data_IF_564838559447
#
_entry.id   IF_564838559447
#
_cell.length_a   1.000
_cell.length_b   1.000
_cell.length_c   1.000
_cell.angle_alpha   90.00
_cell.angle_beta   90.00
_cell.angle_gamma   90.00
#
_symmetry.space_group_name_H-M   'P 1'
#
loop_
_entity.id
_entity.type
_entity.pdbx_description
1 polymer ?
#
# COMPACT_ATOMS: atom_id res chain seq x y z
N UNK A 1 6.94 14.53 -18.34
CA UNK A 1 7.06 14.23 -16.95
C UNK A 1 7.05 15.19 -16.13
N UNK A 2 6.02 14.74 -14.75
CA UNK A 2 5.77 15.95 -13.28
C UNK A 2 7.07 16.15 -13.31
N UNK A 3 6.96 17.64 -12.81
CA UNK A 3 7.94 18.60 -12.25
C UNK A 3 9.13 17.57 -10.82
N UNK A 4 10.24 17.87 -10.85
CA UNK A 4 10.70 17.59 -9.49
C UNK A 4 10.39 18.02 -8.30
N UNK A 5 10.60 17.76 -6.90
CA UNK A 5 10.06 17.82 -6.00
C UNK A 5 10.80 18.79 -5.02
N UNK A 6 10.56 19.76 -4.98
CA UNK A 6 11.21 21.08 -4.43
C UNK A 6 12.60 20.30 -3.37
N UNK A 7 13.95 20.79 -3.40
CA UNK A 7 14.88 20.34 -2.64
C UNK A 7 14.84 21.26 -1.50
N UNK A 8 14.69 20.75 -0.45
CA UNK A 8 14.39 21.39 1.11
C UNK A 8 15.84 21.09 1.65
N UNK A 9 16.70 22.37 2.06
CA UNK A 9 17.71 22.10 3.21
C UNK A 9 17.72 21.90 4.52
N UNK A 10 17.38 20.68 5.22
CA UNK A 10 16.62 20.66 6.26
C UNK A 10 17.90 20.29 7.23
N UNK A 11 18.04 21.10 8.86
CA UNK A 11 18.26 20.13 9.61
C UNK A 11 18.16 19.09 10.20
N UNK A 12 19.30 18.48 10.70
CA UNK A 12 19.27 17.26 11.51
C UNK A 12 17.93 16.84 12.20
N UNK A 13 17.14 17.78 13.31
CA UNK A 13 15.92 17.88 13.74
C UNK A 13 14.70 17.98 13.12
N UNK A 14 15.06 18.62 11.78
CA UNK A 14 13.88 18.73 10.97
C UNK A 14 13.81 17.50 9.80
N UNK A 15 14.73 16.83 9.65
CA UNK A 15 15.06 15.48 8.40
C UNK A 15 14.25 14.82 9.90
N UNK A 16 14.70 14.20 10.97
CA UNK A 16 13.96 13.14 12.19
C UNK A 16 12.25 13.65 12.54
N UNK A 17 12.15 14.78 12.82
CA UNK A 17 10.45 15.58 12.75
C UNK A 17 10.01 15.30 11.50
N UNK A 18 10.53 15.47 10.18
CA UNK A 18 9.83 14.68 8.77
C UNK A 18 9.46 13.22 8.50
N UNK A 19 10.65 12.47 9.12
CA UNK A 19 10.52 11.11 9.24
C UNK A 19 9.48 10.87 9.75
N UNK A 20 9.28 11.02 11.22
CA UNK A 20 8.38 10.88 12.20
C UNK A 20 7.08 11.46 11.73
N UNK A 21 6.83 12.36 11.05
CA UNK A 21 5.44 12.97 10.90
C UNK A 21 4.62 11.83 10.64
N UNK A 22 3.27 11.88 11.34
CA UNK A 22 1.99 11.16 10.40
C UNK A 22 2.38 9.47 10.98
N UNK A 23 3.54 9.31 11.46
CA UNK A 23 3.61 7.42 11.99
C UNK A 23 3.29 7.56 13.34
N UNK A 24 2.41 6.29 13.09
CA UNK A 24 1.62 5.89 14.51
C UNK A 24 2.81 5.49 15.38
N UNK A 25 3.80 4.74 15.24
CA UNK A 25 4.70 4.43 16.20
C UNK A 25 6.33 4.75 15.59
N UNK A 26 7.30 4.51 16.83
CA UNK A 26 8.51 4.65 16.35
C UNK A 26 9.31 3.89 17.38
N UNK A 27 9.87 3.09 16.66
CA UNK A 27 10.80 1.64 17.33
C UNK A 27 12.13 2.01 17.46
N UNK A 28 12.60 2.88 18.19
CA UNK A 28 14.21 2.49 18.31
C UNK A 28 14.94 3.94 17.30
N UNK A 29 13.99 5.18 17.62
CA UNK A 29 14.16 6.29 17.21
C UNK A 29 15.38 7.19 17.45
N UNK A 30 16.36 6.42 18.75
CA UNK A 30 17.39 7.16 19.29
C UNK A 30 18.51 6.26 18.03
N UNK A 31 18.53 5.39 17.59
CA UNK A 31 19.50 4.96 16.68
C UNK A 31 19.58 5.86 15.33
N UNK A 32 18.23 6.21 14.90
CA UNK A 32 18.51 7.88 14.08
C UNK A 32 18.42 8.61 13.88
N UNK A 33 18.64 9.29 15.40
CA UNK A 33 19.34 10.41 15.89
C UNK A 33 20.85 10.28 15.85
N UNK A 34 21.51 9.19 16.03
CA UNK A 34 22.64 8.76 16.24
C UNK A 34 22.96 8.47 14.63
N UNK A 35 22.73 8.42 14.14
CA UNK A 35 23.17 8.06 12.32
C UNK A 35 22.96 9.49 11.52
N UNK A 36 21.44 9.89 11.82
CA UNK A 36 21.36 11.38 10.62
C UNK A 36 22.79 12.59 10.88
N UNK A 37 23.66 12.72 11.97
CA UNK A 37 24.78 13.65 11.89
C UNK A 37 26.40 12.97 11.32
N UNK A 38 25.82 11.64 11.00
CA UNK A 38 26.64 10.90 10.37
C UNK A 38 26.88 10.67 9.50
N UNK A 39 25.71 10.24 8.17
CA UNK A 39 25.74 10.49 7.32
C UNK A 39 23.83 10.09 6.73
N UNK A 40 23.68 9.82 5.34
CA UNK A 40 22.68 9.31 5.24
C UNK A 40 22.16 7.92 5.52
N UNK A 41 21.00 8.20 5.91
CA UNK A 41 20.24 6.66 6.46
C UNK A 41 20.02 5.56 5.56
N UNK A 42 20.37 4.56 5.41
CA UNK A 42 19.67 3.72 4.63
C UNK A 42 19.09 3.15 5.15
N UNK A 43 17.58 2.95 4.52
CA UNK A 43 16.23 2.72 4.90
C UNK A 43 15.76 1.45 4.02
N UNK A 44 14.79 1.06 4.23
CA UNK A 44 13.98 -0.16 3.34
C UNK A 44 12.67 -0.03 3.54
N UNK A 45 11.27 -0.18 2.23
CA UNK A 45 10.25 -0.60 2.56
C UNK A 45 10.10 -1.43 1.40
N UNK A 46 9.41 -2.86 2.00
CA UNK A 46 9.30 -4.40 1.70
C UNK A 46 7.75 -4.10 1.14
N UNK A 47 7.01 -4.76 0.23
CA UNK A 47 5.70 -4.65 -0.74
C UNK A 47 5.78 -6.06 -1.17
N UNK A 48 4.83 -7.28 -0.74
CA UNK A 48 4.81 -8.36 -1.35
C UNK A 48 3.99 -7.91 -2.91
N UNK A 49 4.38 -8.29 -3.54
CA UNK A 49 3.86 -8.38 -4.95
C UNK A 49 2.22 -9.19 -5.36
N UNK A 50 1.53 -9.13 -4.60
CA UNK A 50 0.13 -9.89 -4.89
C UNK A 50 -0.74 -9.16 -5.57
N UNK A 51 -1.74 -7.97 -4.90
CA UNK A 51 -2.84 -7.76 -5.51
C UNK A 51 -2.13 -6.33 -6.63
N UNK A 52 -3.43 -6.45 -7.15
CA UNK A 52 -3.45 -4.99 -7.57
C UNK A 52 -2.82 -3.48 -7.33
N UNK A 53 -1.71 -2.58 -7.23
CA UNK A 53 -2.06 -1.24 -5.99
C UNK A 53 -2.84 -0.36 -5.94
N UNK A 54 -3.49 -0.01 -5.04
CA UNK A 54 -4.89 0.78 -5.17
C UNK A 54 -4.27 2.41 -4.28
N UNK A 55 -5.28 2.85 -4.30
CA UNK A 55 -4.95 4.64 -3.44
C UNK A 55 -4.38 4.25 -2.40
N UNK A 56 -4.70 3.43 -1.50
CA UNK A 56 -3.89 3.74 0.07
C UNK A 56 -2.25 3.50 -0.31
N UNK A 57 -1.58 2.63 -1.49
CA UNK A 57 -0.67 2.62 -1.52
C UNK A 57 0.12 4.02 -1.79
N UNK A 58 -0.69 5.01 -1.79
CA UNK A 58 0.36 6.69 -1.78
C UNK A 58 0.28 6.83 -0.51
N UNK A 59 0.21 6.53 1.08
CA UNK A 59 0.18 6.63 2.23
C UNK A 59 2.13 6.29 2.60
N UNK A 60 2.29 5.07 1.97
CA UNK A 60 3.78 4.38 2.45
C UNK A 60 4.62 5.19 1.14
N UNK A 61 4.06 5.60 -0.05
CA UNK A 61 5.12 6.05 -1.03
C UNK A 61 4.78 7.28 -1.05
N UNK A 62 4.41 8.42 -0.72
CA UNK A 62 4.51 9.81 0.20
C UNK A 62 5.62 9.43 1.27
N UNK A 63 6.08 8.58 2.15
CA UNK A 63 6.49 8.25 3.24
C UNK A 63 7.98 8.13 3.15
N UNK A 64 8.25 7.79 2.14
CA UNK A 64 9.21 7.46 1.31
C UNK A 64 9.79 8.44 0.22
N UNK A 65 8.80 9.77 0.08
CA UNK A 65 9.26 10.82 -0.74
C UNK A 65 9.81 11.94 0.34
N UNK A 66 9.22 11.42 1.67
CA UNK A 66 9.43 11.95 3.10
C UNK A 66 11.14 11.88 3.02
N UNK A 67 11.25 10.18 3.03
CA UNK A 67 12.77 9.88 3.07
C UNK A 67 13.34 10.36 2.50
N UNK A 68 13.18 10.87 1.16
CA UNK A 68 14.24 10.93 0.36
C UNK A 68 14.29 12.44 0.56
N UNK A 69 13.38 13.23 0.75
CA UNK A 69 13.53 14.53 1.08
C UNK A 69 14.44 14.80 2.55
N UNK A 70 14.46 13.96 3.29
CA UNK A 70 15.21 14.25 4.95
C UNK A 70 16.61 13.34 4.56
N UNK A 71 16.83 13.34 2.91
CA UNK A 71 18.30 12.82 2.66
C UNK A 71 18.79 11.57 2.69
N UNK A 72 17.91 10.16 2.78
CA UNK A 72 17.73 9.05 3.13
C UNK A 72 18.11 8.46 2.33
N UNK A 73 19.28 6.98 1.95
CA UNK A 73 18.70 5.96 0.67
C UNK A 73 17.87 4.95 1.07
N UNK A 74 16.91 5.20 0.28
CA UNK A 74 16.05 4.23 0.07
C UNK A 74 15.93 2.86 -0.97
N UNK A 75 15.80 1.97 -0.29
CA UNK A 75 15.87 0.25 -1.22
C UNK A 75 14.13 0.47 -1.20
N UNK A 76 13.74 -0.36 -2.10
CA UNK A 76 12.41 -1.06 -2.04
C UNK A 76 12.70 -1.94 -2.24
N UNK A 77 11.88 -3.04 -1.49
CA UNK A 77 12.05 -4.34 -1.99
C UNK A 77 10.72 -4.56 -2.50
N UNK A 78 10.51 -5.44 -3.75
CA UNK A 78 9.55 -6.43 -4.33
C UNK A 78 9.63 -7.24 -4.12
N UNK A 79 8.65 -7.73 -3.28
CA UNK A 79 9.08 -9.15 -1.91
C UNK A 79 8.53 -10.20 -3.25
N UNK A 80 8.56 -10.63 -4.49
CA UNK A 80 7.97 -11.52 -4.46
C UNK A 80 7.56 -12.86 -4.10
N UNK A 81 8.60 -13.61 -3.53
CA UNK A 81 8.91 -14.74 -2.94
C UNK A 81 8.13 -14.87 -1.74
N UNK A 82 8.01 -13.54 -0.40
CA UNK A 82 6.94 -13.06 0.33
C UNK A 82 5.60 -12.91 -0.29
N UNK A 83 5.24 -12.31 -1.62
CA UNK A 83 4.29 -13.07 -2.46
C UNK A 83 3.63 -13.98 -2.93
N UNK A 84 4.69 -15.24 -3.01
CA UNK A 84 4.80 -16.56 -3.21
C UNK A 84 3.80 -17.22 -2.21
N UNK A 85 4.71 -17.04 -0.91
CA UNK A 85 4.36 -17.75 0.53
C UNK A 85 3.16 -17.36 1.05
N UNK A 86 2.94 -16.01 0.70
CA UNK A 86 1.47 -15.54 1.56
C UNK A 86 0.10 -15.65 0.22
N UNK A 87 0.69 -16.53 -1.61
CA UNK A 87 -0.56 -16.62 -2.33
C UNK A 87 -1.45 -17.92 -2.27
N UNK A 88 -1.90 -18.19 -1.53
CA UNK A 88 -3.11 -19.10 -1.66
C UNK A 88 -4.41 -18.11 -2.38
N UNK A 89 -3.79 -16.95 -3.24
CA UNK A 89 -4.84 -15.89 -3.70
C UNK A 89 -4.49 -15.61 -5.16
N UNK A 90 -3.28 -16.03 -5.33
CA UNK A 90 -3.04 -15.99 -7.08
C UNK A 90 -2.94 -16.77 -7.97
N UNK A 91 -3.25 -17.03 -9.02
CA UNK A 91 -3.12 -17.83 -9.97
C UNK A 91 -1.83 -18.59 -10.52
N UNK A 92 -1.99 -20.16 -10.31
CA UNK A 92 -0.37 -20.17 -11.04
C UNK A 92 0.03 -19.59 -12.57
N UNK A 93 1.24 -18.90 -12.41
CA UNK A 93 1.92 -18.28 -13.22
C UNK A 93 1.46 -16.84 -13.81
N UNK A 94 0.77 -16.19 -12.38
CA UNK A 94 0.41 -14.95 -12.62
C UNK A 94 1.85 -14.13 -11.52
N UNK A 95 2.02 -14.86 -10.43
CA UNK A 95 2.90 -13.79 -9.53
C UNK A 95 4.19 -13.54 -10.22
N UNK A 96 5.06 -14.27 -11.39
CA UNK A 96 6.00 -13.97 -12.24
C UNK A 96 5.45 -12.70 -13.34
N UNK A 97 5.00 -12.48 -13.60
CA UNK A 97 4.41 -11.50 -14.62
C UNK A 97 3.56 -10.34 -13.15
N UNK A 98 3.45 -10.29 -12.24
CA UNK A 98 3.48 -9.57 -11.64
C UNK A 98 4.56 -8.59 -10.62
N UNK A 99 5.87 -9.62 -11.00
CA UNK A 99 7.03 -9.30 -10.60
C UNK A 99 8.25 -9.44 -11.92
N UNK A 100 7.69 -8.03 -12.65
CA UNK A 100 8.61 -8.86 -13.82
C UNK A 100 10.07 -8.96 -14.34
N UNK A 101 10.79 -8.84 -13.02
CA UNK A 101 12.30 -9.37 -12.54
C UNK A 101 12.07 -10.99 -12.23
N UNK A 102 12.99 -11.75 -13.06
CA UNK A 102 13.27 -12.81 -12.87
C UNK A 102 14.98 -12.32 -12.11
N UNK A 103 15.19 -12.35 -11.00
CA UNK A 103 16.59 -12.17 -10.77
C UNK A 103 16.60 -13.12 -9.18
N UNK A 104 17.41 -14.13 -9.36
CA UNK A 104 17.29 -15.03 -7.93
C UNK A 104 18.17 -13.87 -7.11
N UNK A 105 16.25 -13.77 -6.21
CA UNK A 105 16.75 -12.98 -5.07
C UNK A 105 17.50 -13.30 -4.31
N UNK A 106 18.67 -12.49 -3.83
CA UNK A 106 19.46 -13.24 -2.53
C UNK A 106 18.70 -13.89 -1.43
N UNK A 107 17.71 -13.97 -1.23
CA UNK A 107 17.02 -14.74 -0.16
C UNK A 107 16.42 -16.46 -1.25
N UNK A 108 17.07 -16.78 -2.50
CA UNK A 108 17.13 -18.49 -2.31
C UNK A 108 19.12 -18.30 -2.75
N UNK A 109 20.42 -17.64 -2.23
CA UNK A 109 21.56 -17.61 -2.38
C UNK A 109 21.51 -18.54 -1.43
N UNK A 110 22.42 -19.65 -1.51
CA UNK A 110 23.43 -20.51 -0.53
C UNK A 110 23.68 -19.40 1.27
N UNK A 111 23.90 -18.66 1.08
CA UNK A 111 24.70 -17.97 2.00
C UNK A 111 22.88 -17.11 2.74
N UNK A 112 21.72 -16.83 2.13
CA UNK A 112 20.39 -16.35 2.85
C UNK A 112 19.56 -18.06 3.38
N UNK A 113 19.62 -19.05 2.14
CA UNK A 113 19.72 -20.22 3.26
C UNK A 113 19.72 -20.76 4.12
N UNK A 114 21.22 -20.95 4.12
CA UNK A 114 22.15 -21.29 5.62
C UNK A 114 21.62 -20.07 6.40
N UNK A 115 21.80 -18.68 6.11
CA UNK A 115 21.35 -18.00 7.81
C UNK A 115 19.50 -18.06 7.96
N UNK A 116 18.92 -18.51 7.37
CA UNK A 116 17.48 -18.66 7.90
C UNK A 116 17.59 -19.78 8.42
N UNK A 117 18.62 -21.03 8.26
CA UNK A 117 18.17 -22.11 9.31
C UNK A 117 19.25 -21.68 10.72
N UNK A 118 19.63 -20.48 10.70
CA UNK A 118 20.00 -19.79 12.04
C UNK A 118 18.82 -19.29 13.62
N UNK A 119 17.66 -18.52 12.75
CA UNK A 119 16.41 -18.49 13.76
C UNK A 119 15.50 -19.76 13.71
N UNK A 120 15.52 -20.49 12.40
CA UNK A 120 14.64 -21.64 12.85
C UNK A 120 15.19 -22.48 13.68
N UNK A 121 16.41 -22.30 14.27
CA UNK A 121 16.76 -23.29 15.50
C UNK A 121 16.56 -22.05 17.04
N UNK A 122 16.05 -21.22 17.29
CA UNK A 122 16.17 -19.79 17.95
C UNK A 122 14.31 -19.74 18.37
N UNK A 123 13.96 -19.70 17.08
CA UNK A 123 12.21 -19.23 16.84
C UNK A 123 11.11 -20.29 17.31
N UNK A 124 10.27 -19.90 18.02
CA UNK A 124 9.75 -21.05 18.39
C UNK A 124 8.60 -20.80 17.36
N UNK A 125 7.72 -21.96 16.96
CA UNK A 125 6.47 -22.26 16.27
C UNK A 125 5.44 -21.55 16.80
N UNK A 126 5.39 -21.07 17.92
CA UNK A 126 4.10 -20.28 18.74
C UNK A 126 4.96 -18.92 18.03
N UNK A 127 5.98 -18.80 18.67
CA UNK A 127 6.01 -16.99 18.01
C UNK A 127 6.46 -16.66 16.70
N UNK A 128 6.79 -17.57 15.68
CA UNK A 128 7.10 -17.17 14.09
C UNK A 128 5.67 -16.89 13.43
N UNK A 129 4.59 -17.93 13.95
CA UNK A 129 2.76 -18.24 13.41
C UNK A 129 2.25 -16.55 14.40
N UNK A 130 2.86 -16.50 15.47
CA UNK A 130 2.46 -14.88 15.70
C UNK A 130 2.74 -13.95 15.61
N UNK A 131 4.13 -13.60 14.92
CA UNK A 131 4.96 -12.77 13.94
C UNK A 131 3.85 -12.62 13.05
N UNK A 132 3.75 -13.45 12.03
CA UNK A 132 2.81 -13.87 10.86
C UNK A 132 1.26 -13.50 10.88
N UNK A 133 0.74 -13.47 12.14
CA UNK A 133 -0.95 -13.69 12.33
C UNK A 133 -1.47 -12.62 11.75
N UNK A 134 -0.76 -11.06 11.71
CA UNK A 134 -1.90 -10.02 10.98
C UNK A 134 -1.38 -9.76 9.68
N UNK A 135 -0.20 -10.77 9.16
CA UNK A 135 0.03 -10.03 7.94
C UNK A 135 -0.17 -11.44 7.00
N UNK A 136 0.34 -12.74 7.43
CA UNK A 136 -0.07 -13.83 6.23
C UNK A 136 -1.68 -13.93 6.49
N UNK A 137 -2.47 -14.34 5.31
CA UNK A 137 -4.00 -14.60 5.17
C UNK A 137 -4.16 -16.08 5.71
N UNK A 138 -4.25 -16.24 7.05
CA UNK A 138 -4.19 -17.92 7.84
C UNK A 138 -5.56 -18.50 6.93
N UNK A 139 -5.50 -19.73 6.19
CA UNK A 139 -7.17 -20.12 5.58
C UNK A 139 -7.14 -20.93 5.85
N UNK A 140 -6.74 -21.44 7.50
CA UNK A 140 -7.36 -22.50 8.17
C UNK A 140 -6.04 -23.22 8.99
N UNK A 141 -5.74 -24.21 8.01
CA UNK A 141 -4.52 -24.93 9.18
C UNK A 141 -3.01 -24.31 8.60
N UNK A 142 -2.43 -24.12 9.88
CA UNK A 142 -1.35 -23.68 10.26
C UNK A 142 -0.20 -23.98 9.23
N UNK A 143 0.16 -23.27 8.32
CA UNK A 143 1.23 -24.14 7.30
C UNK A 143 2.99 -22.81 7.82
N UNK A 144 3.90 -24.21 6.83
CA UNK A 144 5.31 -23.59 7.11
C UNK A 144 5.74 -22.52 6.97
N UNK A 145 4.95 -22.03 5.95
CA UNK A 145 4.81 -20.38 5.24
C UNK A 145 5.00 -19.46 6.36
N UNK A 146 3.67 -20.08 6.89
CA UNK A 146 3.46 -18.73 8.14
C UNK A 146 4.86 -18.63 9.18
N UNK A 147 5.56 -19.42 9.33
CA UNK A 147 6.70 -19.59 9.74
C UNK A 147 7.89 -19.01 9.42
N UNK A 148 8.04 -19.40 8.05
CA UNK A 148 8.92 -18.83 7.41
C UNK A 148 9.60 -17.43 6.94
N UNK A 149 7.58 -16.82 6.69
CA UNK A 149 7.82 -15.46 6.18
C UNK A 149 8.56 -14.44 7.13
N UNK A 150 7.82 -14.06 8.43
CA UNK A 150 8.33 -13.33 9.29
C UNK A 150 10.04 -13.74 9.91
N UNK A 151 10.72 -14.44 9.38
CA UNK A 151 12.10 -15.19 9.46
C UNK A 151 13.28 -14.30 8.40
N UNK A 152 12.02 -14.31 7.09
CA UNK A 152 12.74 -13.92 5.70
C UNK A 152 12.71 -12.66 6.20
N UNK A 153 11.83 -11.97 6.65
CA UNK A 153 11.07 -10.61 6.53
C UNK A 153 12.70 -10.05 7.88
N UNK A 154 13.24 -10.11 8.47
CA UNK A 154 14.20 -10.42 9.48
C UNK A 154 15.59 -10.46 8.99
N UNK A 155 15.37 -11.51 7.84
CA UNK A 155 17.17 -11.27 7.03
C UNK A 155 17.14 -10.14 6.30
N UNK A 156 15.63 -9.98 5.26
CA UNK A 156 16.24 -8.79 4.75
C UNK A 156 16.74 -7.56 5.02
N UNK A 157 16.33 -7.14 6.43
CA UNK A 157 17.24 -6.42 6.75
C UNK A 157 18.68 -6.10 6.94
N UNK A 158 19.33 -7.22 6.97
CA UNK A 158 20.79 -7.49 7.26
C UNK A 158 21.17 -7.62 5.71
N UNK A 159 20.42 -8.00 5.03
CA UNK A 159 21.46 -8.29 3.45
C UNK A 159 20.81 -7.22 2.65
N UNK A 160 19.87 -6.75 2.33
CA UNK A 160 19.42 -4.64 2.30
C UNK A 160 20.44 -4.23 2.89
N UNK A 161 21.54 -4.34 4.05
CA UNK A 161 22.66 -3.68 4.66
C UNK A 161 21.51 -2.27 5.15
N UNK A 162 20.68 -2.04 5.75
CA UNK A 162 20.05 -1.23 6.25
C UNK A 162 20.90 -0.61 7.61
N UNK A 163 20.59 0.70 7.94
CA UNK A 163 21.65 0.89 8.85
C UNK A 163 20.73 1.29 10.26
N UNK A 164 19.12 0.66 10.41
CA UNK A 164 18.27 0.48 11.19
C UNK A 164 17.67 -0.50 11.53
N UNK A 165 17.87 -1.49 13.16
CA UNK A 165 16.82 -2.00 14.06
C UNK A 165 15.84 -0.91 14.23
N UNK A 166 15.41 0.26 13.64
CA UNK A 166 14.32 1.08 14.30
C UNK A 166 13.75 0.89 13.14
N UNK A 167 11.73 0.93 13.53
CA UNK A 167 11.23 0.71 12.90
C UNK A 167 10.13 1.87 12.63
N UNK A 168 9.85 2.19 11.96
CA UNK A 168 8.86 3.34 11.41
C UNK A 168 7.42 3.13 11.30
N UNK A 169 6.49 3.03 11.86
CA UNK A 169 5.05 2.37 12.02
C UNK A 169 4.22 3.00 11.20
N UNK A 170 3.37 3.24 10.23
CA UNK A 170 2.02 3.85 9.54
C UNK A 170 1.16 3.35 10.21
N UNK A 171 0.06 4.53 10.32
CA UNK A 171 -1.05 4.21 11.06
C UNK A 171 -1.97 2.94 9.72
N UNK A 172 -2.67 2.62 10.25
CA UNK A 172 -4.05 1.17 9.72
C UNK A 172 -4.87 2.55 9.33
N UNK A 173 -4.82 2.89 7.93
CA UNK A 173 -5.47 3.72 7.65
C UNK A 173 -6.95 3.21 6.78
N UNK A 174 -8.28 3.57 7.28
CA UNK A 174 -9.06 2.71 6.68
C UNK A 174 -9.79 2.87 5.60
N UNK A 175 -10.41 2.17 5.19
CA UNK A 175 -11.29 2.25 4.03
C UNK A 175 -11.75 3.43 3.30
N UNK A 176 -12.42 3.83 2.42
CA UNK A 176 -13.18 4.76 2.01
C UNK A 176 -14.33 4.32 2.09
N UNK A 177 -14.91 3.01 1.82
CA UNK A 177 -16.09 2.05 2.38
C UNK A 177 -16.19 1.68 3.83
N UNK A 178 -15.07 2.27 4.78
CA UNK A 178 -15.24 1.55 6.09
C UNK A 178 -14.30 0.09 6.37
N UNK A 179 -13.90 -0.22 7.13
CA UNK A 179 -13.28 -0.89 7.79
C UNK A 179 -11.46 -1.24 7.11
N UNK A 180 -11.16 -2.45 6.77
CA UNK A 180 -10.05 -2.14 6.16
C UNK A 180 -9.79 -2.14 4.68
N UNK A 181 -8.69 -1.92 4.20
CA UNK A 181 -8.80 -1.22 2.54
C UNK A 181 -8.71 -2.86 1.60
N UNK A 182 -9.31 -3.50 1.16
CA UNK A 182 -8.96 -4.82 0.87
C UNK A 182 -8.54 -4.45 -1.32
N UNK A 183 -8.30 -4.96 -1.64
CA UNK A 183 -7.62 -5.02 -2.86
C UNK A 183 -8.63 -5.87 -3.63
N UNK A 184 -9.05 -7.12 -3.10
CA UNK A 184 -10.37 -8.36 -3.58
C UNK A 184 -11.06 -7.54 -3.72
N UNK A 185 -11.97 -6.22 -3.38
CA UNK A 185 -13.17 -5.60 -3.68
C UNK A 185 -13.27 -4.51 -4.92
N UNK A 186 -13.53 -4.71 -6.10
CA UNK A 186 -13.23 -3.70 -6.77
C UNK A 186 -14.39 -2.67 -7.24
N UNK A 187 -15.53 -2.92 -6.11
CA UNK A 187 -16.72 -2.01 -5.99
C UNK A 187 -15.65 -0.62 -4.93
N UNK A 188 -15.62 -1.26 -3.92
CA UNK A 188 -14.49 0.19 -3.09
C UNK A 188 -13.53 0.44 -3.27
N UNK A 189 -12.20 0.00 -4.09
CA UNK A 189 -11.38 0.03 -4.15
C UNK A 189 -10.82 0.80 -5.39
N UNK A 190 -10.31 2.18 -4.88
CA UNK A 190 -9.71 3.16 -5.84
C UNK A 190 -8.66 3.00 -6.68
N UNK A 191 -8.88 2.16 -7.66
CA UNK A 191 -7.16 1.77 -9.01
C UNK A 191 -6.41 2.56 -9.06
N UNK A 192 -4.95 3.09 -9.16
CA UNK A 192 -4.25 3.45 -9.52
C UNK A 192 -4.63 4.58 -11.01
N UNK A 193 -5.29 3.60 -12.01
CA UNK A 193 -5.71 3.74 -13.35
C UNK A 193 -7.25 4.32 -13.15
N UNK A 194 -7.76 4.33 -12.01
CA UNK A 194 -9.51 4.90 -12.53
C UNK A 194 -9.37 6.33 -13.04
N UNK A 195 -9.81 6.69 -13.58
CA UNK A 195 -10.32 8.05 -14.38
C UNK A 195 -10.84 8.92 -13.22
N UNK A 196 -11.17 10.75 -13.36
CA UNK A 196 -11.32 11.24 -12.74
C UNK A 196 -12.98 11.25 -12.52
N UNK A 197 -14.08 10.40 -13.14
CA UNK A 197 -15.45 10.33 -12.79
C UNK A 197 -15.73 8.78 -12.25
N UNK A 198 -15.04 7.82 -12.15
CA UNK A 198 -15.05 6.50 -11.66
C UNK A 198 -14.63 7.28 -10.26
N UNK A 199 -13.44 8.18 -9.73
CA UNK A 199 -12.86 8.61 -8.61
C UNK A 199 -14.34 8.98 -7.90
N UNK A 200 -15.08 10.25 -8.42
CA UNK A 200 -15.46 10.33 -7.85
C UNK A 200 -17.29 9.59 -7.85
N UNK A 201 -17.63 9.23 -8.75
CA UNK A 201 -18.70 7.79 -8.36
C UNK A 201 -18.77 7.02 -6.95
N UNK A 202 -16.89 6.67 -7.16
CA UNK A 202 -16.42 6.01 -5.65
C UNK A 202 -16.16 6.32 -4.76
N UNK A 203 -16.12 7.45 -4.37
CA UNK A 203 -15.70 8.32 -3.53
C UNK A 203 -17.20 8.82 -2.40
N UNK A 204 -17.69 9.40 -3.59
CA UNK A 204 -19.34 9.80 -3.62
C UNK A 204 -20.04 8.67 -2.68
N UNK A 205 -19.44 6.98 -2.91
CA UNK A 205 -20.08 6.08 -2.11
C UNK A 205 -19.48 6.08 -0.53
N UNK A 206 -18.30 6.44 -0.17
CA UNK A 206 -17.68 6.95 0.41
C UNK A 206 -18.75 7.07 2.27
N UNK A 207 -18.40 5.86 3.14
CA UNK A 207 -18.84 6.45 4.23
C UNK A 207 -18.29 7.50 5.11
N UNK A 208 -19.26 8.68 5.09
CA UNK A 208 -18.39 9.69 5.71
C UNK A 208 -19.33 10.45 6.27
N UNK A 209 -20.01 10.38 7.94
CA UNK A 209 -21.12 10.70 8.92
C UNK A 209 -20.72 12.44 9.32
N UNK A 210 -21.89 13.30 9.15
CA UNK A 210 -21.33 14.39 10.21
C UNK A 210 -20.80 14.51 11.15
N UNK A 211 -20.03 15.40 11.27
CA UNK A 211 -18.89 15.36 12.98
C UNK A 211 -18.33 14.18 13.09
N UNK A 212 -18.59 12.99 12.63
CA UNK A 212 -17.89 11.72 12.87
C UNK A 212 -16.27 11.45 12.59
N UNK A 213 -15.50 11.63 13.31
CA UNK A 213 -13.91 11.43 12.83
C UNK A 213 -13.48 10.37 13.00
N UNK A 214 -13.90 9.60 14.37
CA UNK A 214 -13.27 8.04 14.34
C UNK A 214 -13.67 7.14 13.18
N UNK A 215 -13.08 6.33 12.53
CA UNK A 215 -13.44 5.31 11.71
C UNK A 215 -13.34 6.45 10.04
N UNK A 216 -13.24 6.76 9.64
CA UNK A 216 -13.50 8.10 8.68
C UNK A 216 -12.30 8.30 7.47
N UNK A 217 -12.67 7.53 6.46
CA UNK A 217 -11.73 7.07 5.80
C UNK A 217 -11.19 8.06 4.94
N UNK A 218 -12.45 9.22 4.58
CA UNK A 218 -11.99 10.51 4.01
C UNK A 218 -11.53 11.39 5.04
N UNK A 219 -11.72 11.91 5.57
CA UNK A 219 -10.83 12.38 6.88
C UNK A 219 -9.35 11.82 6.79
N UNK A 220 -9.01 10.39 7.23
CA UNK A 220 -7.73 10.24 7.30
C UNK A 220 -7.25 10.00 6.16
N UNK A 221 -7.85 10.05 4.65
CA UNK A 221 -6.92 10.50 3.90
C UNK A 221 -6.52 11.68 3.37
N UNK A 222 -7.47 12.62 4.07
CA UNK A 222 -6.73 13.86 3.80
C UNK A 222 -5.59 14.24 4.81
N UNK A 223 -5.67 13.43 6.12
CA UNK A 223 -4.63 13.26 7.11
C UNK A 223 -3.28 13.00 6.46
N UNK A 224 -3.18 11.47 5.63
CA UNK A 224 -2.13 10.74 5.68
C UNK A 224 -1.72 10.90 4.21
N UNK A 225 -2.63 11.16 3.52
CA UNK A 225 -2.49 11.57 1.95
C UNK A 225 -2.11 12.68 1.14
N UNK A 226 -3.15 13.93 1.54
CA UNK A 226 -3.38 15.06 0.87
C UNK A 226 -2.32 15.88 1.39
N UNK A 227 -2.42 16.26 2.77
CA UNK A 227 -1.55 17.21 3.22
C UNK A 227 -0.11 16.95 3.39
N UNK A 228 0.31 15.59 3.31
CA UNK A 228 1.62 14.93 3.36
C UNK A 228 2.20 15.48 2.30
N UNK A 229 1.35 14.99 1.14
CA UNK A 229 1.69 15.69 -0.53
C UNK A 229 1.88 16.73 -0.33
N UNK A 230 0.91 17.82 -0.21
CA UNK A 230 0.85 19.31 0.04
C UNK A 230 2.32 19.69 0.32
N UNK A 231 2.69 19.06 1.68
CA UNK A 231 4.01 19.38 2.32
C UNK A 231 5.12 19.34 1.40
N UNK A 232 5.26 18.55 0.49
CA UNK A 232 5.86 17.67 -0.41
C UNK A 232 6.67 18.80 -1.21
N UNK A 233 5.25 19.31 -1.99
CA UNK A 233 5.39 19.87 -3.29
C UNK A 233 5.50 21.79 -2.86
N UNK A 234 5.24 21.79 -1.34
CA UNK A 234 5.89 23.56 -1.07
C UNK A 234 7.44 23.55 -0.64
N UNK A 235 7.60 24.63 -1.63
CA UNK A 235 8.51 25.17 -1.28
C UNK A 235 9.49 25.79 0.05
N UNK A 236 8.33 25.85 0.81
CA UNK A 236 8.52 26.39 2.16
C UNK A 236 8.45 24.79 3.14
N UNK A 237 7.88 24.08 2.84
CA UNK A 237 7.92 22.62 3.28
C UNK A 237 6.48 22.43 4.69
N UNK A 238 5.45 23.54 3.96
CA UNK A 238 4.38 24.10 4.64
C UNK A 238 3.15 22.76 4.24
N UNK A 239 2.82 22.28 4.79
CA UNK A 239 1.81 21.43 4.49
C UNK A 239 0.70 22.93 4.30
N UNK A 240 -0.60 22.32 3.03
CA UNK A 240 -1.65 23.44 3.03
C UNK A 240 -2.84 22.46 2.20
N UNK A 241 -3.99 22.58 2.71
CA UNK A 241 -5.29 22.11 1.88
C UNK A 241 -6.56 23.40 1.93
N UNK A 242 -7.03 23.43 0.82
CA UNK A 242 -8.19 24.25 0.67
C UNK A 242 -9.67 23.65 0.83
N UNK A 243 -10.16 24.63 1.70
CA UNK A 243 -12.04 23.74 1.99
C UNK A 243 -12.63 24.58 1.73
N UNK A 244 -13.32 24.10 1.11
CA UNK A 244 -14.89 25.15 0.79
C UNK A 244 -15.84 24.59 2.80
N UNK A 245 -16.43 25.96 3.45
CA UNK A 245 -16.98 26.09 4.06
C UNK A 245 -18.31 26.03 3.73
N UNK A 246 -19.33 25.53 4.42
CA UNK A 246 -20.92 25.98 4.06
C UNK A 246 -20.79 27.45 4.07
N UNK A 247 -20.67 28.52 4.83
CA UNK A 247 -20.95 29.59 5.36
C UNK A 247 -19.81 30.63 4.44
N UNK A 248 -18.94 30.60 3.73
CA UNK A 248 -18.29 31.08 3.00
C UNK A 248 -18.60 30.83 1.55
N UNK A 249 -18.25 32.24 0.98
CA UNK A 249 -18.21 31.72 -0.62
C UNK A 249 -16.80 31.32 -0.99
N UNK A 250 -15.35 31.78 -0.34
CA UNK A 250 -14.25 31.20 -0.81
C UNK A 250 -13.66 30.42 0.20
N UNK A 251 -13.22 29.34 -0.17
CA UNK A 251 -12.16 28.58 0.25
C UNK A 251 -11.37 28.94 1.21
N UNK A 252 -11.46 28.37 2.64
CA UNK A 252 -10.80 28.40 3.53
C UNK A 252 -8.80 27.71 3.50
N UNK A 253 -7.75 27.97 3.47
CA UNK A 253 -6.55 27.32 3.64
C UNK A 253 -6.33 26.85 5.29
N UNK A 254 -6.06 25.80 5.05
CA UNK A 254 -5.64 25.32 6.72
C UNK A 254 -4.34 24.70 6.19
N UNK A 255 -3.27 24.56 7.07
CA UNK A 255 -1.97 23.98 7.05
C UNK A 255 -1.66 22.76 8.22
N UNK A 256 -3.13 22.83 9.09
CA UNK A 256 -3.20 21.46 10.15
C UNK A 256 -4.07 20.10 9.62
N UNK A 257 -4.02 19.71 10.20
CA UNK A 257 -5.35 18.47 10.24
C UNK A 257 -5.95 18.75 11.35
N UNK A 258 -5.77 19.37 12.53
CA UNK A 258 -6.54 19.38 13.75
C UNK A 258 -7.57 20.60 13.63
N UNK A 259 -7.16 22.17 13.09
CA UNK A 259 -7.85 22.60 12.01
C UNK A 259 -9.08 22.08 11.33
N UNK A 260 -8.53 21.27 10.66
CA UNK A 260 -9.62 20.45 9.32
C UNK A 260 -10.46 19.85 10.22
N UNK A 261 -10.06 18.89 11.20
CA UNK A 261 -11.10 18.05 12.21
C UNK A 261 -11.72 19.02 13.02
N UNK A 262 -11.36 20.19 13.36
CA UNK A 262 -12.28 21.68 14.18
C UNK A 262 -13.69 21.24 13.62
N UNK A 263 -13.52 22.02 11.85
CA UNK A 263 -14.24 22.80 10.92
C UNK A 263 -15.30 21.43 10.67
N UNK A 264 -14.82 20.54 10.83
CA UNK A 264 -15.29 18.93 10.32
C UNK A 264 -16.78 18.73 11.96
N UNK A 265 -16.31 18.57 12.75
CA UNK A 265 -16.61 18.79 14.35
C UNK A 265 -17.57 20.03 14.16
N UNK A 266 -17.31 20.74 13.75
CA UNK A 266 -18.21 21.63 14.63
C UNK A 266 -19.56 21.96 12.95
N UNK A 267 -19.59 20.91 12.04
CA UNK A 267 -20.50 21.13 11.12
C UNK A 267 -20.11 22.12 10.09
N UNK A 268 -19.39 22.71 10.24
CA UNK A 268 -18.92 23.80 9.14
C UNK A 268 -18.30 23.55 7.79
N UNK A 269 -17.80 21.88 7.77
CA UNK A 269 -17.40 21.09 6.83
C UNK A 269 -18.20 19.92 6.82
N UNK A 270 -19.12 20.35 5.38
CA UNK A 270 -20.39 18.91 5.13
C UNK A 270 -19.37 17.75 4.70
N UNK A 271 -19.78 16.70 5.30
CA UNK A 271 -19.39 15.55 4.38
C UNK A 271 -19.23 15.27 2.86
N UNK A 272 -20.10 16.28 2.11
CA UNK A 272 -19.74 16.12 0.47
C UNK A 272 -18.31 17.29 0.04
N UNK A 273 -18.38 18.20 0.78
CA UNK A 273 -17.48 19.10 0.89
C UNK A 273 -16.35 18.31 0.67
N UNK A 274 -15.97 17.54 2.36
CA UNK A 274 -14.85 16.71 3.15
C UNK A 274 -14.96 15.71 1.48
N UNK A 275 -15.85 14.95 1.04
CA UNK A 275 -15.76 14.10 -0.24
C UNK A 275 -14.80 14.72 -1.76
N UNK A 276 -15.39 15.97 -1.83
CA UNK A 276 -15.00 16.81 -2.86
C UNK A 276 -13.33 16.93 -2.73
N UNK A 277 -12.92 17.51 -1.92
CA UNK A 277 -11.45 17.45 -1.44
C UNK A 277 -10.60 15.86 -1.70
N UNK A 278 -11.31 14.98 -0.89
CA UNK A 278 -10.63 13.61 -1.74
C UNK A 278 -10.60 13.27 -2.97
N UNK A 279 -11.84 13.53 -3.53
CA UNK A 279 -11.70 13.07 -5.07
C UNK A 279 -11.26 14.13 -6.23
N UNK A 280 -10.71 15.37 -5.69
CA UNK A 280 -9.81 16.56 -6.58
C UNK A 280 -8.14 16.27 -6.33
N UNK A 281 -8.35 15.85 -5.17
CA UNK A 281 -7.07 15.09 -4.29
C UNK A 281 -6.58 14.09 -4.96
N UNK A 282 -7.19 13.06 -5.41
CA UNK A 282 -7.02 11.69 -5.72
C UNK A 282 -7.08 11.51 -7.02
N UNK A 283 -8.04 12.48 -7.73
CA UNK A 283 -8.01 12.81 -9.70
C UNK A 283 -6.58 13.48 -10.19
N UNK A 284 -6.21 14.35 -8.75
CA UNK A 284 -4.40 14.98 -9.62
C UNK A 284 -3.82 13.69 -8.91
N UNK A 285 -3.50 13.28 -8.11
CA UNK A 285 -2.36 11.90 -7.68
C UNK A 285 -2.49 10.99 -8.82
N UNK A 286 -3.47 10.60 -9.19
CA UNK A 286 -4.06 9.50 -10.69
C UNK A 286 -2.92 9.99 -11.69
N UNK A 287 -3.47 11.16 -11.65
CA UNK A 287 -2.94 12.08 -13.35
C UNK A 287 -1.68 11.38 -14.06
N UNK A 288 -1.37 11.51 -13.25
CA UNK A 288 0.53 11.49 -13.99
C UNK A 288 0.74 9.73 -14.19
N UNK A 289 0.12 9.36 -12.96
CA UNK A 289 0.32 7.60 -13.67
C UNK A 289 -0.85 7.06 -14.49
N UNK A 290 -1.97 7.39 -14.64
CA UNK A 290 -2.90 7.24 -15.79
C UNK A 290 -2.45 7.87 -16.73
N UNK A 291 -1.59 8.52 -17.25
CA UNK A 291 -0.91 9.67 -18.58
C UNK A 291 0.34 8.70 -18.91
N UNK A 292 1.07 7.91 -17.56
CA UNK A 292 2.33 7.25 -17.96
C UNK A 292 1.93 5.81 -18.59
N UNK A 293 1.01 5.55 -18.16
CA UNK A 293 0.55 4.24 -18.16
C UNK A 293 -0.19 4.33 -19.46
N UNK A 294 -0.94 5.17 -19.95
CA UNK A 294 -1.55 5.35 -21.19
C UNK A 294 -0.32 5.47 -22.12
N UNK A 295 0.92 6.53 -22.01
CA UNK A 295 1.70 6.78 -23.42
C UNK A 295 2.87 5.77 -22.95
N UNK A 296 2.72 4.50 -22.36
CA UNK A 296 3.83 3.29 -22.49
C UNK A 296 3.15 2.19 -22.72
N UNK A 297 3.28 1.45 -23.99
CA UNK A 297 3.02 0.20 -24.18
C UNK A 297 3.26 -1.11 -23.60
N UNK A 298 4.95 -0.79 -23.46
CA UNK A 298 5.22 -2.08 -22.94
C UNK A 298 4.98 -1.86 -21.59
N UNK A 299 4.57 -1.07 -20.77
CA UNK A 299 3.86 -1.51 -19.46
C UNK A 299 2.56 -2.04 -19.73
N UNK A 300 1.66 -1.34 -20.78
CA UNK A 300 0.29 -2.03 -20.89
C UNK A 300 0.56 -3.40 -21.32
N UNK A 301 1.45 -4.05 -21.89
CA UNK A 301 1.84 -5.21 -22.38
C UNK A 301 1.97 -6.25 -21.18
N UNK A 302 2.55 -5.76 -20.62
CA UNK A 302 3.44 -6.37 -19.16
C UNK A 302 2.15 -6.37 -17.85
N UNK A 303 1.87 -5.24 -18.06
CA UNK A 303 0.14 -5.49 -16.85
C UNK A 303 -0.86 -6.00 -17.44
N UNK A 304 -1.20 -6.89 -18.95
CA UNK A 304 -2.19 -7.27 -18.84
C UNK A 304 -2.16 -9.26 -18.10
N UNK A 305 -1.18 -9.38 -18.53
CA UNK A 305 -1.04 -11.32 -17.87
C UNK A 305 -0.77 -10.71 -16.27
N UNK A 306 -0.55 -10.19 -16.10
CA UNK A 306 0.20 -9.43 -14.82
C UNK A 306 -1.50 -9.53 -13.70
N UNK A 307 -2.36 -8.57 -14.25
CA UNK A 307 -3.39 -8.44 -13.71
C UNK A 307 -4.54 -9.12 -14.58
N UNK A 308 -5.06 -10.02 -15.25
CA UNK A 308 -5.64 -10.61 -15.97
C UNK A 308 -7.79 -9.89 -15.56
N UNK A 309 -8.10 -9.06 -16.34
CA UNK A 309 -9.41 -9.05 -16.27
C UNK A 309 -10.17 -10.03 -15.44
N UNK A 310 -11.16 -9.84 -14.10
CA UNK A 310 -11.83 -11.05 -13.56
C UNK A 310 -12.90 -10.74 -14.97
N UNK A 311 -13.50 -12.08 -14.54
CA UNK A 311 -14.64 -12.21 -15.65
C UNK A 311 -15.54 -11.69 -14.87
N UNK A 312 -16.94 -10.68 -14.75
CA UNK A 312 -17.35 -9.98 -14.15
C UNK A 312 -18.22 -11.07 -13.73
N UNK A 313 -18.77 -11.39 -12.47
CA UNK A 313 -19.74 -12.43 -11.68
C UNK A 313 -20.81 -12.45 -12.37
N UNK A 314 -21.31 -11.32 -13.01
CA UNK A 314 -22.77 -10.25 -13.18
C UNK A 314 -22.91 -11.08 -14.86
N UNK A 315 -21.94 -11.52 -15.62
CA UNK A 315 -23.19 -12.12 -16.80
C UNK A 315 -23.46 -13.41 -16.46
N UNK A 316 -24.91 -13.20 -16.75
CA UNK A 316 -25.94 -14.62 -16.30
C UNK A 316 -25.44 -15.85 -16.98
N UNK A 317 -25.51 -16.70 -15.69
CA UNK A 317 -25.24 -18.41 -15.78
C UNK A 317 -25.74 -18.86 -17.20
N UNK A 318 -24.90 -19.66 -18.02
CA UNK A 318 -25.40 -20.01 -19.09
C UNK A 318 -26.79 -21.42 -17.75
N UNK A 319 -27.75 -21.56 -18.67
CA UNK A 319 -29.03 -22.05 -18.75
C UNK A 319 -28.39 -23.37 -18.89
N UNK A 320 -28.22 -24.21 -17.66
CA UNK A 320 -27.95 -25.48 -17.61
C UNK A 320 -28.93 -26.59 -18.34
N UNK A 321 -28.39 -26.89 -19.42
CA UNK A 321 -29.17 -28.29 -20.22
C UNK A 321 -29.09 -29.46 -19.43
N UNK A 322 -30.59 -30.03 -19.39
CA UNK A 322 -30.69 -31.17 -18.25
C UNK A 322 -29.87 -32.57 -19.68
N UNK A 323 -28.91 -33.46 -18.50
CA UNK A 323 -27.54 -34.49 -19.27
C UNK A 323 -28.91 -35.06 -20.10
N UNK A 324 -28.57 -35.32 -21.50
CA UNK A 324 -29.25 -36.71 -22.40
C UNK A 324 -28.17 -38.04 -21.15
N UNK A 325 -28.92 -39.03 -21.21
CA UNK A 325 -28.57 -40.23 -21.00
C UNK A 325 -27.56 -40.50 -22.19
N UNK A 326 -26.71 -41.09 -22.03
CA UNK A 326 -25.98 -42.38 -23.12
C UNK A 326 -25.41 -43.06 -22.41
N UNK A 327 -25.75 -44.25 -22.54
CA UNK A 327 -25.78 -45.75 -22.46
C UNK A 327 -24.25 -46.29 -22.82
N UNK A 328 -24.01 -47.33 -22.06
CA UNK A 328 -22.85 -47.62 -21.00
C UNK A 328 -21.94 -48.25 -22.24
N UNK A 329 -20.46 -47.83 -21.89
CA UNK A 329 -19.38 -48.64 -23.32
C UNK A 329 -18.19 -48.85 -21.88
N UNK A 330 -18.16 -50.40 -21.91
CA UNK A 330 -17.12 -51.10 -20.98
C UNK A 330 -15.68 -50.89 -21.15
N UNK A 331 -14.96 -50.24 -20.76
CA UNK A 331 -13.40 -50.40 -20.90
C UNK A 331 -12.28 -51.09 -20.11
N UNK A 332 -11.64 -52.34 -20.39
CA UNK A 332 -11.36 -53.64 -19.31
C UNK A 332 -9.71 -52.71 -18.96
N UNK A 333 -9.89 -53.04 -17.80
CA UNK A 333 -8.56 -52.73 -16.91
C UNK A 333 -7.62 -53.92 -17.21
N UNK A 334 -6.55 -53.13 -17.76
CA UNK A 334 -5.06 -53.83 -17.61
C UNK A 334 -3.88 -53.56 -16.61
N UNK A 335 -3.83 -54.61 -15.78
CA UNK A 335 -2.43 -54.29 -14.89
C UNK A 335 -1.12 -54.44 -15.65
N UNK A 336 0.05 -53.21 -15.33
CA UNK A 336 1.13 -53.66 -15.19
C UNK A 336 2.02 -52.27 -14.50
#
# INVERSE_FOLDING_TARGET
>A
MAAPLPKRTLSDDDKYALMVSNVQEVIRGDIIRDILPVGPLKIYWGTATTGRPHAACFLPVIKIAQFLQAGCQVKILLADLHGFLDADNAPEGVLENRAQYSVASYQLSPAFSRDLLRPSKKVSVHDAVRASSEIVKSMGELVMADGIYPMMQLLDEQYLDIDAEAHLMNPMVPGLAGGKMSSSDIKSKIDLRDDAETIRKKVAKAHCNPRATEGNGILAFIQHALLPHSELLSADGKASIEVALKDQTEATTFHSFPKVVAVYESDSLAPQLAKKIVQDGLAKLTESIRRGFDADQEWQEIARPAYPDTPNKDTKKPIKEKPKKKSGVIVPVVDM
#
